data_IF_106838641909
#
_entry.id   IF_106838641909
#
_cell.length_a   1.000
_cell.length_b   1.000
_cell.length_c   1.000
_cell.angle_alpha   90.00
_cell.angle_beta   90.00
_cell.angle_gamma   90.00
#
_symmetry.space_group_name_H-M   'P 1'
#
loop_
_entity.id
_entity.type
_entity.pdbx_description
1 polymer ?
#
# COMPACT_ATOMS: atom_id res chain seq x y z
N UNK A 1 25.56 22.62 -8.52
CA UNK A 1 25.60 21.68 -7.28
C UNK A 1 24.46 20.30 -6.97
N UNK A 2 25.05 19.47 -6.88
CA UNK A 2 24.22 18.50 -7.14
C UNK A 2 23.66 17.96 -5.94
N UNK A 3 22.81 17.39 -5.96
CA UNK A 3 22.30 16.67 -4.84
C UNK A 3 22.44 16.66 -3.23
N UNK A 4 21.55 17.78 -2.57
CA UNK A 4 20.95 17.69 -1.48
C UNK A 4 19.31 16.67 -1.64
N UNK A 5 19.66 15.61 -1.80
CA UNK A 5 18.33 14.27 -1.82
C UNK A 5 18.13 14.81 0.04
N UNK A 6 16.91 15.49 0.07
CA UNK A 6 16.27 16.66 1.61
C UNK A 6 15.69 14.71 1.94
N UNK A 7 16.13 13.81 2.65
CA UNK A 7 15.73 12.81 3.38
C UNK A 7 14.52 13.46 4.20
N UNK A 8 14.24 14.98 4.40
CA UNK A 8 13.34 15.16 5.34
C UNK A 8 12.16 15.09 3.96
N UNK A 9 11.78 14.63 2.81
CA UNK A 9 10.82 14.75 2.06
C UNK A 9 11.01 13.29 1.54
N UNK A 10 11.06 12.51 2.21
CA UNK A 10 11.02 11.17 1.87
C UNK A 10 9.60 10.68 2.46
N UNK A 11 8.29 10.11 1.92
CA UNK A 11 7.95 8.67 2.27
C UNK A 11 7.87 7.61 1.54
N UNK A 12 8.11 6.79 2.54
CA UNK A 12 8.71 4.97 2.70
C UNK A 12 6.78 4.48 2.83
N UNK A 13 6.84 3.88 1.56
CA UNK A 13 5.58 2.70 1.59
C UNK A 13 6.02 1.12 1.78
N UNK A 14 5.81 -0.05 3.18
CA UNK A 14 6.35 -0.94 3.20
C UNK A 14 5.52 -2.17 3.10
N UNK A 15 5.44 -2.59 2.43
CA UNK A 15 4.25 -4.01 2.05
C UNK A 15 4.76 -4.85 2.31
N UNK A 16 4.64 -5.41 4.13
CA UNK A 16 4.97 -6.56 4.69
C UNK A 16 4.69 -8.04 3.76
N UNK A 17 3.41 -7.86 4.84
CA UNK A 17 2.47 -9.40 4.38
C UNK A 17 1.36 -9.34 4.74
N UNK A 18 0.70 -10.45 3.63
CA UNK A 18 -0.60 -10.67 3.47
C UNK A 18 -0.93 -12.14 4.57
N UNK A 19 -2.09 -12.19 4.84
CA UNK A 19 -2.71 -13.09 5.32
C UNK A 19 -3.97 -13.28 4.66
N UNK A 20 -4.72 -14.98 4.67
CA UNK A 20 -6.11 -15.14 4.68
C UNK A 20 -6.59 -15.56 5.46
N UNK A 21 -7.97 -14.97 5.99
CA UNK A 21 -8.43 -15.54 7.25
C UNK A 21 -9.40 -17.00 7.04
N UNK A 22 -9.51 -17.73 7.85
CA UNK A 22 -10.07 -19.09 7.42
C UNK A 22 -11.34 -19.14 6.90
N UNK A 23 -12.20 -17.99 6.47
CA UNK A 23 -13.02 -17.93 6.04
C UNK A 23 -13.16 -17.15 4.21
N UNK A 24 -11.91 -16.64 4.08
CA UNK A 24 -11.44 -16.14 2.89
C UNK A 24 -11.50 -17.17 1.86
N UNK A 25 -12.61 -16.70 0.57
CA UNK A 25 -12.94 -17.37 -0.82
C UNK A 25 -11.60 -17.51 -1.64
N UNK A 26 -10.18 -16.94 -1.20
CA UNK A 26 -9.04 -16.81 -1.58
C UNK A 26 -8.58 -18.16 -1.46
N UNK A 27 -8.76 -18.80 -0.39
CA UNK A 27 -7.91 -20.28 0.29
C UNK A 27 -9.59 -21.32 -0.81
N UNK A 28 -10.34 -20.90 -1.49
CA UNK A 28 -10.68 -22.41 -2.48
C UNK A 28 -9.72 -22.99 -3.25
N UNK A 29 -10.22 -23.79 -4.30
CA UNK A 29 -8.78 -24.37 -4.74
C UNK A 29 -9.22 -24.28 -6.19
N UNK A 30 -9.66 -22.90 -6.66
CA UNK A 30 -9.65 -22.38 -7.81
C UNK A 30 -8.80 -21.18 -7.90
N UNK A 31 -7.92 -20.59 -6.81
CA UNK A 31 -6.87 -19.85 -6.70
C UNK A 31 -5.47 -20.45 -6.24
N UNK A 32 -5.41 -21.58 -6.65
CA UNK A 32 -4.08 -22.70 -6.00
C UNK A 32 -3.27 -22.46 -6.86
N UNK A 33 -3.07 -21.79 -8.03
CA UNK A 33 -2.10 -21.42 -8.96
C UNK A 33 -1.82 -20.19 -9.22
N UNK A 34 -3.12 -19.30 -8.66
CA UNK A 34 -2.96 -17.62 -8.64
C UNK A 34 -1.99 -17.29 -7.34
N UNK A 35 -1.49 -16.27 -8.93
CA UNK A 35 -0.26 -15.03 -7.97
C UNK A 35 -0.87 -14.26 -7.98
N UNK A 36 -0.86 -13.14 -6.65
CA UNK A 36 -1.16 -11.76 -6.44
C UNK A 36 -0.07 -11.07 -6.24
N UNK A 37 -0.46 -9.64 -6.53
CA UNK A 37 0.55 -8.39 -6.07
C UNK A 37 -0.62 -7.06 -6.15
N UNK A 38 0.13 -6.68 -5.16
CA UNK A 38 -0.64 -5.15 -4.08
C UNK A 38 0.08 -3.79 -5.16
N UNK A 39 -1.53 -3.42 -5.97
CA UNK A 39 -1.27 -1.71 -5.90
C UNK A 39 -1.83 -0.72 -5.24
N UNK A 40 -1.40 0.81 -5.28
CA UNK A 40 -1.39 1.64 -4.89
C UNK A 40 -1.71 2.93 -5.19
N UNK A 41 -2.70 3.77 -5.05
CA UNK A 41 -2.72 5.18 -5.88
C UNK A 41 -1.60 5.84 -4.79
N UNK A 42 -0.73 6.92 -4.69
CA UNK A 42 0.00 8.12 -4.21
C UNK A 42 0.60 9.31 -5.17
N UNK A 43 -0.34 10.19 -4.36
CA UNK A 43 -0.95 11.65 -5.00
C UNK A 43 -0.90 11.83 -6.64
N UNK A 44 0.31 12.23 -7.43
CA UNK A 44 0.38 11.95 -8.78
C UNK A 44 1.21 11.47 -9.28
N UNK A 45 1.93 10.20 -8.41
CA UNK A 45 2.79 9.21 -9.49
C UNK A 45 2.29 8.32 -9.88
N UNK A 46 2.89 8.08 -11.01
CA UNK A 46 2.62 6.83 -12.34
C UNK A 46 1.59 5.58 -11.09
N UNK A 47 1.35 4.80 -11.67
CA UNK A 47 0.93 3.65 -11.33
C UNK A 47 1.86 2.64 -11.10
N UNK A 48 2.84 2.47 -12.12
CA UNK A 48 4.28 1.77 -12.05
C UNK A 48 4.99 1.87 -11.24
N UNK A 49 5.03 3.25 -10.60
CA UNK A 49 5.58 3.31 -8.89
C UNK A 49 4.80 2.93 -8.21
N UNK A 50 3.79 2.64 -7.82
CA UNK A 50 3.16 1.95 -7.09
C UNK A 50 2.49 0.77 -6.52
N UNK A 51 3.06 -0.37 -6.78
CA UNK A 51 3.12 -1.86 -7.06
C UNK A 51 4.01 -2.22 -6.26
N UNK A 52 3.49 -3.36 -5.90
CA UNK A 52 4.33 -4.56 -5.52
C UNK A 52 5.56 -4.81 -6.96
N UNK A 53 6.48 -5.44 -7.10
CA UNK A 53 6.95 -5.53 -8.49
C UNK A 53 7.03 -6.96 -8.81
N UNK A 54 6.92 -8.19 -8.21
CA UNK A 54 6.65 -9.45 -8.01
C UNK A 54 5.43 -9.75 -7.14
N UNK A 55 4.67 -10.86 -7.72
CA UNK A 55 3.48 -10.90 -7.49
C UNK A 55 4.10 -12.51 -6.53
N UNK A 56 2.94 -12.62 -6.08
CA UNK A 56 3.44 -13.83 -4.99
C UNK A 56 2.26 -15.09 -4.94
N UNK A 57 2.60 -16.17 -4.23
CA UNK A 57 1.57 -17.15 -4.38
C UNK A 57 0.50 -16.94 -3.09
N UNK A 58 -0.32 -16.87 -3.43
CA UNK A 58 -1.28 -17.02 -1.93
C UNK A 58 -1.14 -17.61 -0.67
N UNK A 59 -0.95 -17.78 0.49
CA UNK A 59 -0.52 -18.64 1.67
C UNK A 59 -1.73 -19.78 1.45
N UNK A 60 -1.72 -20.93 1.54
CA UNK A 60 -2.54 -22.21 1.94
C UNK A 60 -3.76 -22.42 2.88
N UNK A 61 -2.44 -22.05 3.64
CA UNK A 61 -2.49 -21.96 5.54
C UNK A 61 -3.44 -21.12 5.79
N UNK A 62 -4.55 -21.06 6.27
CA UNK A 62 -4.90 -19.62 7.25
C UNK A 62 -4.51 -19.10 8.28
N UNK A 63 -3.96 -18.06 7.90
CA UNK A 63 -3.52 -16.78 8.80
C UNK A 63 -2.09 -17.24 9.19
N UNK A 64 -1.68 -18.02 8.27
CA UNK A 64 0.11 -18.67 7.69
C UNK A 64 0.38 -16.59 6.70
N UNK A 65 1.40 -16.45 6.83
CA UNK A 65 2.08 -15.25 6.21
C UNK A 65 2.26 -15.45 4.67
N UNK A 66 1.83 -14.39 3.78
CA UNK A 66 2.69 -14.51 2.19
C UNK A 66 2.98 -13.61 2.43
N UNK A 67 4.22 -13.17 2.14
CA UNK A 67 5.63 -12.25 2.36
C UNK A 67 6.02 -11.35 0.66
N UNK A 68 5.09 -10.49 0.73
CA UNK A 68 6.14 -9.67 0.29
C UNK A 68 6.88 -8.63 0.19
N UNK A 69 7.88 -8.33 1.43
CA UNK A 69 8.67 -7.10 1.39
C UNK A 69 9.17 -6.45 1.10
N UNK A 70 7.79 -5.70 0.29
CA UNK A 70 8.63 -4.74 -0.40
C UNK A 70 8.92 -3.04 0.12
N UNK A 71 9.58 -2.18 -0.35
CA UNK A 71 9.41 -1.21 0.72
C UNK A 71 9.73 0.09 -1.00
N UNK A 72 8.77 0.78 -0.74
CA UNK A 72 9.03 1.85 -1.98
C UNK A 72 9.06 3.42 -1.31
N UNK A 73 10.03 4.39 -1.96
CA UNK A 73 10.24 5.30 -1.27
C UNK A 73 9.76 6.59 -2.29
N UNK A 74 9.18 7.37 -1.82
CA UNK A 74 8.84 8.23 -2.81
C UNK A 74 9.60 9.46 -2.47
N UNK A 75 10.34 10.45 -3.06
CA UNK A 75 10.96 11.62 -2.71
C UNK A 75 9.88 12.58 -3.35
N UNK A 76 9.43 13.35 -2.35
CA UNK A 76 8.38 14.50 -2.68
C UNK A 76 9.36 16.02 -3.06
N UNK A 77 8.52 16.53 -4.48
CA UNK A 77 8.62 17.71 -4.78
C UNK A 77 7.85 18.86 -3.77
N UNK A 78 8.63 20.07 -3.25
CA UNK A 78 7.72 21.40 -2.75
C UNK A 78 5.87 21.00 -2.76
N UNK A 79 5.62 20.97 -4.56
CA UNK A 79 4.32 20.55 -4.79
C UNK A 79 3.86 19.31 -4.26
N UNK A 80 4.16 18.34 -4.31
CA UNK A 80 3.60 16.85 -3.79
C UNK A 80 3.58 17.17 -2.25
N UNK A 81 4.67 17.81 -1.70
CA UNK A 81 4.84 17.99 0.05
C UNK A 81 3.29 18.62 0.13
N UNK A 82 2.43 20.22 -1.06
CA UNK A 82 1.77 20.77 -0.59
C UNK A 82 0.26 19.37 -1.09
N UNK A 83 0.37 18.67 -1.82
CA UNK A 83 -0.64 17.88 -2.09
C UNK A 83 -0.80 16.82 -1.30
N UNK A 84 0.18 16.40 -0.51
CA UNK A 84 0.17 15.29 0.54
C UNK A 84 -0.86 16.10 1.79
N UNK A 85 -0.61 17.82 2.22
CA UNK A 85 -1.14 18.10 3.21
C UNK A 85 -2.43 18.44 2.79
N UNK A 86 -3.24 19.30 1.27
CA UNK A 86 -4.56 18.43 1.06
C UNK A 86 -5.27 17.17 1.02
N UNK A 87 -4.50 16.40 1.09
CA UNK A 87 -4.96 15.13 1.48
C UNK A 87 -5.28 14.89 2.14
N UNK A 88 -4.46 15.32 3.35
CA UNK A 88 -4.11 14.87 5.52
C UNK A 88 -5.82 15.60 5.41
N UNK A 89 -6.01 16.95 5.08
CA UNK A 89 -6.63 17.96 5.55
C UNK A 89 -8.44 17.76 5.13
N UNK A 90 -8.19 17.22 3.98
CA UNK A 90 -9.43 16.55 3.57
C UNK A 90 -9.90 14.89 3.83
N UNK A 91 -8.91 14.11 4.27
CA UNK A 91 -9.26 13.21 5.05
C UNK A 91 -9.32 12.01 3.76
N UNK A 92 -8.17 12.13 2.66
CA UNK A 92 -8.42 11.51 1.60
C UNK A 92 -7.59 9.77 2.13
N UNK A 93 -8.17 9.08 1.51
CA UNK A 93 -7.40 7.56 1.56
C UNK A 93 -6.61 7.05 0.73
N UNK A 94 -5.42 6.34 1.11
CA UNK A 94 -5.08 5.50 0.47
C UNK A 94 -5.25 4.28 0.30
N UNK A 95 -6.04 3.56 -1.37
CA UNK A 95 -6.52 2.89 -1.55
C UNK A 95 -5.88 2.28 -2.44
N UNK A 96 -5.81 0.52 -2.06
CA UNK A 96 -4.61 -0.62 -2.24
C UNK A 96 -5.75 -1.45 -2.74
N UNK A 97 -5.07 -2.15 -3.84
CA UNK A 97 -6.05 -3.20 -4.29
C UNK A 97 -5.35 -4.33 -4.53
N UNK A 98 -5.77 -5.44 -4.28
CA UNK A 98 -5.10 -6.86 -4.58
C UNK A 98 -5.99 -7.21 -6.33
N UNK A 99 -4.72 -7.87 -6.73
CA UNK A 99 -4.88 -8.37 -8.14
C UNK A 99 -4.36 -9.65 -8.47
N UNK A 100 -4.97 -10.26 -9.35
CA UNK A 100 -4.21 -11.51 -9.87
C UNK A 100 -3.24 -10.82 -10.82
N UNK A 101 -1.85 -11.78 -11.19
CA UNK A 101 -0.90 -11.66 -12.29
C UNK A 101 -1.22 -12.42 -13.50
N UNK A 102 -2.01 -12.02 -14.68
CA UNK A 102 -1.81 -13.09 -15.85
C UNK A 102 -2.56 -11.88 -16.80
N UNK A 103 -2.72 -12.56 -18.26
CA UNK A 103 -3.19 -11.72 -19.08
C UNK A 103 -4.43 -10.87 -19.06
N UNK A 104 -5.35 -12.03 -18.51
CA UNK A 104 -6.65 -12.02 -17.66
C UNK A 104 -6.17 -11.41 -15.97
N UNK A 105 -5.77 -10.25 -15.68
CA UNK A 105 -5.34 -9.64 -15.02
C UNK A 105 -7.11 -9.34 -14.02
N UNK A 106 -7.21 -9.18 -13.14
CA UNK A 106 -8.57 -9.36 -12.28
C UNK A 106 -8.11 -8.49 -10.65
N UNK A 107 -8.90 -7.65 -10.61
CA UNK A 107 -8.80 -6.18 -9.45
C UNK A 107 -10.01 -7.99 -8.31
N UNK A 108 -9.28 -8.30 -6.90
CA UNK A 108 -10.24 -8.98 -6.17
C UNK A 108 -10.61 -8.60 -5.23
N UNK A 109 -10.08 -7.22 -4.73
CA UNK A 109 -10.37 -6.58 -3.47
C UNK A 109 -9.93 -5.42 -3.48
N UNK A 110 -10.34 -4.66 -2.32
CA UNK A 110 -10.08 -3.20 -1.98
C UNK A 110 -9.72 -3.15 -0.44
N UNK A 111 -8.79 -2.17 0.03
CA UNK A 111 -8.12 -1.64 1.49
C UNK A 111 -8.03 -0.08 1.14
N UNK A 112 -8.16 -0.33 2.67
CA UNK A 112 -8.33 1.63 2.73
C UNK A 112 -7.01 1.67 3.70
N UNK A 113 -6.13 3.03 3.66
CA UNK A 113 -5.66 3.56 4.80
C UNK A 113 -5.87 4.94 4.67
N UNK A 114 -6.48 5.34 6.24
CA UNK A 114 -6.34 7.04 6.49
C UNK A 114 -4.63 7.46 6.95
N UNK A 115 -4.47 8.30 5.95
CA UNK A 115 -3.09 8.95 6.54
C UNK A 115 -3.50 10.53 7.43
N UNK A 116 -2.11 10.01 8.24
CA UNK A 116 -2.34 10.82 10.00
C UNK A 116 -1.02 12.04 9.44
N UNK A 117 -1.07 13.15 10.32
CA UNK A 117 -0.44 14.09 10.40
C UNK A 117 1.23 13.89 10.58
N UNK A 118 1.50 12.94 11.07
CA UNK A 118 2.54 12.22 11.51
C UNK A 118 2.36 10.48 10.91
N UNK A 119 3.29 10.11 10.47
CA UNK A 119 3.10 8.80 10.07
C UNK A 119 3.52 8.01 11.16
N UNK A 120 2.92 6.69 11.49
CA UNK A 120 3.29 5.85 12.48
C UNK A 120 4.32 4.99 11.71
N UNK A 121 5.59 5.02 12.49
CA UNK A 121 6.38 3.76 12.10
C UNK A 121 6.57 2.70 12.76
N UNK A 122 5.01 2.38 12.74
CA UNK A 122 4.40 0.85 13.61
C UNK A 122 3.70 0.74 12.07
N UNK A 123 3.62 -1.06 12.57
CA UNK A 123 2.82 -1.45 11.60
C UNK A 123 1.29 -1.57 11.56
N UNK A 124 0.56 -1.25 10.50
CA UNK A 124 -1.22 -1.40 10.41
C UNK A 124 -1.49 -2.06 9.56
N UNK A 125 -2.15 -3.07 10.29
CA UNK A 125 -2.78 -3.96 9.24
C UNK A 125 -4.52 -3.78 8.57
N UNK A 126 -4.53 -3.70 7.26
CA UNK A 126 -5.32 -3.42 6.66
C UNK A 126 -6.33 -4.22 6.47
N UNK A 127 -7.70 -4.07 6.18
CA UNK A 127 -8.83 -5.35 5.68
C UNK A 127 -8.89 -5.07 3.67
N UNK A 128 -8.91 -6.28 2.57
CA UNK A 128 -9.29 -6.28 1.89
C UNK A 128 -10.62 -6.85 1.57
N UNK A 129 -11.69 -5.63 1.21
CA UNK A 129 -13.26 -6.08 0.85
C UNK A 129 -13.06 -6.24 -0.56
N UNK A 130 -14.12 -7.24 -0.95
CA UNK A 130 -14.52 -7.45 -2.11
C UNK A 130 -15.57 -6.19 -2.70
N UNK A 131 -16.03 -6.32 -3.48
CA UNK A 131 -17.47 -5.30 -4.05
C UNK A 131 -18.84 -5.68 -3.06
N UNK A 132 -18.44 -6.64 -2.54
CA UNK A 132 -20.11 -7.24 -1.70
C UNK A 132 -19.83 -6.32 -0.26
N UNK A 133 -17.96 -5.91 -0.17
CA UNK A 133 -17.53 -6.17 2.01
C UNK A 133 -17.73 -7.16 2.37
N UNK A 134 -17.36 -8.40 1.33
CA UNK A 134 -16.49 -9.88 2.05
C UNK A 134 -15.35 -9.65 2.59
N UNK A 135 -14.83 -9.77 3.44
CA UNK A 135 -13.51 -9.92 3.60
C UNK A 135 -12.28 -11.16 3.39
N UNK A 136 -11.45 -11.08 2.61
CA UNK A 136 -10.65 -11.51 1.69
C UNK A 136 -9.34 -11.92 2.32
N UNK A 137 -8.66 -10.78 2.85
CA UNK A 137 -6.89 -10.76 3.28
C UNK A 137 -6.91 -9.48 4.47
N UNK A 138 -6.11 -9.65 5.15
CA UNK A 138 -5.67 -8.63 6.13
C UNK A 138 -4.13 -8.39 5.28
N UNK A 139 -3.57 -6.94 5.09
CA UNK A 139 -2.64 -6.92 4.57
C UNK A 139 -1.44 -5.57 5.68
N UNK A 140 -0.68 -6.26 6.23
CA UNK A 140 0.15 -5.64 7.13
C UNK A 140 1.09 -4.52 6.35
N UNK A 141 1.31 -3.29 6.77
CA UNK A 141 2.03 -2.49 6.33
C UNK A 141 2.62 -0.98 6.59
N UNK A 142 3.83 -0.57 6.68
CA UNK A 142 4.29 0.51 7.33
C UNK A 142 4.11 2.02 6.31
N UNK A 143 3.41 2.49 6.78
CA UNK A 143 3.86 3.91 6.30
C UNK A 143 4.66 4.98 7.04
N UNK A 144 5.58 5.65 6.26
CA UNK A 144 6.48 6.30 7.36
C UNK A 144 6.87 7.75 6.41
N UNK A 145 7.11 8.40 7.46
CA UNK A 145 7.54 9.93 6.77
C UNK A 145 7.99 10.66 8.12
N UNK A 146 8.94 11.88 7.89
CA UNK A 146 9.05 12.56 9.05
C UNK A 146 8.30 13.97 9.04
N UNK A 147 7.85 14.33 10.87
CA UNK A 147 7.11 15.14 10.52
C UNK A 147 7.01 16.34 9.82
N UNK A 148 8.54 16.77 9.91
CA UNK A 148 9.13 18.17 9.13
C UNK A 148 9.42 17.80 7.74
N UNK A 149 8.37 17.03 7.16
CA UNK A 149 8.22 17.03 6.16
C UNK A 149 7.76 18.11 5.63
N UNK A 150 6.58 19.04 5.94
CA UNK A 150 5.91 20.19 5.71
C UNK A 150 6.65 21.13 5.79
N UNK A 151 7.43 21.66 6.62
CA UNK A 151 8.13 22.79 6.86
C UNK A 151 8.48 23.56 5.89
N UNK A 152 8.41 22.95 4.73
CA UNK A 152 9.29 23.29 3.09
C UNK A 152 7.88 23.87 2.63
N UNK A 153 6.64 24.00 3.43
CA UNK A 153 5.55 24.89 3.07
C UNK A 153 5.22 26.13 3.52
N UNK A 154 5.60 26.51 4.78
CA UNK A 154 5.96 27.70 5.93
C UNK A 154 6.83 28.66 5.29
N UNK A 155 7.77 28.72 4.21
CA UNK A 155 8.73 29.40 3.61
C UNK A 155 8.42 29.85 2.26
#
# INVERSE_FOLDING_TARGET
>A
DDSDVDESRTVSIFIDRIYLPEFSRLLHPSFDDVKVYVDWFFLDYPQEESRTPDAITLPRVPDSPGVFAYKKEFQLSKRRVALLEQWLELGNRLDFTLITEGEDSEELAVAQLELGRTATDETVTIQFLDINGEHYADLDLVVSYPSQIFDCLKT
#
